data_IF_738479481218
#
_entry.id   IF_738479481218
#
_cell.length_a   1.000
_cell.length_b   1.000
_cell.length_c   1.000
_cell.angle_alpha   90.00
_cell.angle_beta   90.00
_cell.angle_gamma   90.00
#
_symmetry.space_group_name_H-M   'P 1'
#
loop_
_entity.id
_entity.type
_entity.pdbx_description
1 polymer ?
#
# COMPACT_ATOMS: atom_id res chain seq x y z
N UNK A 1 14.70 14.01 10.83
CA UNK A 1 13.81 12.46 10.54
C UNK A 1 13.41 12.65 9.43
N UNK A 2 13.63 11.59 8.33
CA UNK A 2 12.80 10.85 7.17
C UNK A 2 11.39 10.45 7.57
N UNK A 3 10.50 10.90 6.66
CA UNK A 3 9.12 10.60 6.95
C UNK A 3 8.69 9.31 6.61
N UNK A 4 8.10 8.13 7.40
CA UNK A 4 7.58 7.03 6.85
C UNK A 4 6.26 7.03 6.74
N UNK A 5 5.56 6.78 5.83
CA UNK A 5 4.18 6.57 5.75
C UNK A 5 3.85 5.55 5.63
N UNK A 6 2.85 5.13 6.76
CA UNK A 6 1.97 3.58 6.74
C UNK A 6 1.02 3.35 6.18
N UNK A 7 0.12 3.54 4.61
CA UNK A 7 -0.80 3.42 4.47
C UNK A 7 -1.30 1.92 5.08
N UNK A 8 -2.57 2.79 6.29
CA UNK A 8 -3.15 1.39 6.52
C UNK A 8 -4.83 1.42 6.08
N UNK A 9 -5.56 0.02 6.08
CA UNK A 9 -6.81 -0.05 6.36
C UNK A 9 -7.02 -1.41 5.29
N UNK A 10 -8.37 -2.01 5.12
CA UNK A 10 -8.91 -2.85 5.03
C UNK A 10 -8.13 -3.49 3.52
N UNK A 11 -7.93 -5.10 2.91
CA UNK A 11 -8.28 -4.78 1.58
C UNK A 11 -8.63 -4.09 0.59
N UNK A 12 -8.39 -3.47 -0.93
CA UNK A 12 -9.38 -2.71 -1.36
C UNK A 12 -9.57 -1.29 -0.83
N UNK A 13 -8.92 -1.39 -0.15
CA UNK A 13 -9.67 0.26 0.56
C UNK A 13 -8.45 1.30 -0.28
N UNK A 14 -7.76 1.15 -1.30
CA UNK A 14 -7.07 2.04 -1.89
C UNK A 14 -5.50 2.28 -1.66
N UNK A 15 -5.00 1.76 -1.04
CA UNK A 15 -3.76 1.81 -0.45
C UNK A 15 -2.65 1.65 -1.30
N UNK A 16 -2.52 0.94 -1.87
CA UNK A 16 -1.76 0.86 -3.23
C UNK A 16 -1.52 1.96 -4.52
N UNK A 17 -2.88 2.46 -4.77
CA UNK A 17 -3.47 3.46 -5.31
C UNK A 17 -2.96 5.11 -5.22
N UNK A 18 -3.11 5.16 -3.94
CA UNK A 18 -2.65 5.90 -2.70
C UNK A 18 -0.83 6.31 -2.72
N UNK A 19 -0.34 5.15 -2.34
CA UNK A 19 0.84 4.55 -2.43
C UNK A 19 1.41 5.06 -3.63
N UNK A 20 1.43 4.85 -5.31
CA UNK A 20 1.93 5.11 -5.94
C UNK A 20 1.66 6.69 -6.64
N UNK A 21 0.59 7.02 -5.61
CA UNK A 21 0.55 8.45 -6.39
C UNK A 21 1.31 9.76 -5.14
N UNK A 22 1.67 9.31 -4.01
CA UNK A 22 2.47 10.01 -3.08
C UNK A 22 3.83 9.48 -3.48
N UNK A 23 4.32 8.09 -3.63
CA UNK A 23 5.75 8.17 -4.29
C UNK A 23 6.01 9.17 -5.30
N UNK A 24 5.80 9.49 -6.00
CA UNK A 24 6.44 11.00 -6.49
C UNK A 24 7.16 11.85 -5.58
N UNK A 25 6.39 12.36 -4.72
CA UNK A 25 7.07 13.53 -3.60
C UNK A 25 7.35 12.70 -2.02
N UNK A 26 7.09 11.34 -1.99
CA UNK A 26 7.51 11.17 -0.45
C UNK A 26 8.62 10.09 -0.68
N UNK A 27 8.81 9.24 -1.13
CA UNK A 27 9.89 7.87 -1.61
C UNK A 27 9.31 6.63 -2.13
N UNK A 28 10.13 5.86 -2.04
CA UNK A 28 9.89 4.59 -2.73
C UNK A 28 8.61 4.55 -2.08
N UNK A 29 7.40 3.16 -2.61
CA UNK A 29 6.45 2.75 -2.21
C UNK A 29 6.99 1.06 -2.09
N UNK A 30 7.08 0.71 -0.99
CA UNK A 30 7.58 -0.49 -0.41
C UNK A 30 6.31 -0.86 -0.06
N UNK A 31 5.89 -2.40 -0.97
CA UNK A 31 4.40 -2.79 -0.95
C UNK A 31 4.78 -4.78 -0.70
N UNK A 32 4.48 -4.71 0.39
CA UNK A 32 4.94 -6.34 0.94
C UNK A 32 4.04 -6.94 0.27
N UNK A 33 2.96 -7.24 -0.36
CA UNK A 33 2.06 -8.06 -1.31
C UNK A 33 2.59 -8.16 -2.33
N UNK A 34 3.44 -6.80 -3.15
CA UNK A 34 3.86 -7.30 -4.30
C UNK A 34 5.23 -7.64 -4.29
N UNK A 35 6.23 -7.52 -3.29
CA UNK A 35 7.35 -8.07 -2.88
C UNK A 35 7.28 -9.70 -2.70
N UNK A 36 6.07 -10.39 -2.07
CA UNK A 36 6.00 -11.55 -2.00
C UNK A 36 5.19 -12.08 -3.20
N UNK A 37 4.33 -11.68 -4.13
CA UNK A 37 4.32 -11.60 -5.48
C UNK A 37 5.58 -12.04 -6.51
N UNK A 38 6.47 -10.99 -6.42
CA UNK A 38 7.77 -11.60 -7.12
C UNK A 38 7.91 -12.46 -6.67
N UNK A 39 8.60 -12.96 -5.56
CA UNK A 39 8.89 -14.19 -4.81
C UNK A 39 8.54 -15.46 -5.71
N UNK A 40 7.23 -15.42 -5.15
CA UNK A 40 5.98 -16.45 -5.62
C UNK A 40 6.43 -16.56 -6.93
N UNK A 41 6.49 -15.51 -8.01
CA UNK A 41 6.77 -15.51 -9.62
C UNK A 41 8.14 -16.37 -9.73
N UNK A 42 8.81 -15.85 -9.13
CA UNK A 42 10.29 -16.22 -9.10
C UNK A 42 10.08 -17.67 -9.03
N UNK A 43 10.06 -17.91 -7.77
CA UNK A 43 9.72 -19.83 -7.51
C UNK A 43 10.74 -19.81 -6.23
N UNK A 44 11.52 -18.75 -5.90
CA UNK A 44 12.43 -19.21 -4.20
C UNK A 44 11.75 -19.69 -3.17
N UNK A 45 12.22 -20.05 -2.25
CA UNK A 45 11.94 -20.94 -1.33
C UNK A 45 10.92 -20.04 -0.47
N UNK A 46 10.98 -18.66 -0.42
CA UNK A 46 10.37 -17.60 0.11
C UNK A 46 8.62 -17.41 -0.43
N UNK A 47 8.70 -17.29 -2.01
CA UNK A 47 7.59 -17.69 -2.95
C UNK A 47 7.14 -18.85 -2.12
N UNK A 48 7.48 -19.66 -2.74
CA UNK A 48 6.82 -21.29 -2.20
C UNK A 48 6.13 -21.14 -0.77
N UNK A 49 6.88 -20.58 -0.20
CA UNK A 49 5.88 -20.88 1.28
C UNK A 49 4.65 -19.54 0.99
N UNK A 50 4.93 -18.30 0.54
CA UNK A 50 3.82 -17.67 0.72
C UNK A 50 2.57 -17.57 -0.07
N UNK A 51 3.12 -18.68 -1.46
CA UNK A 51 1.64 -18.75 -1.93
C UNK A 51 0.56 -19.50 -1.51
N UNK A 52 1.12 -20.98 -0.57
CA UNK A 52 -0.14 -21.18 -0.40
C UNK A 52 -0.99 -20.10 0.87
N UNK A 53 -0.51 -19.37 1.93
CA UNK A 53 -1.12 -18.97 2.47
C UNK A 53 -2.05 -17.49 1.84
N UNK A 54 -1.18 -16.76 0.86
CA UNK A 54 -1.77 -15.46 -0.43
C UNK A 54 -2.95 -16.22 -0.66
N UNK A 55 -2.98 -17.44 -1.26
CA UNK A 55 -4.06 -17.95 -2.22
C UNK A 55 -5.14 -18.36 -0.82
N UNK A 56 -4.91 -18.79 0.12
CA UNK A 56 -5.83 -18.73 1.53
C UNK A 56 -6.37 -17.35 2.02
N UNK A 57 -5.62 -16.38 0.97
CA UNK A 57 -6.14 -15.14 2.06
C UNK A 57 -5.36 -14.79 3.23
N UNK A 58 -4.42 -15.28 4.11
CA UNK A 58 -3.92 -15.57 5.27
C UNK A 58 -2.40 -14.96 5.11
N UNK A 59 -2.35 -14.57 6.36
CA UNK A 59 -1.03 -13.86 6.87
C UNK A 59 0.58 -14.79 6.53
N UNK A 60 1.20 -13.84 5.74
CA UNK A 60 2.51 -14.68 6.05
C UNK A 60 3.35 -14.41 7.28
N UNK A 61 3.95 -15.79 7.66
CA UNK A 61 4.58 -15.69 9.15
C UNK A 61 5.42 -14.00 9.18
N UNK A 62 5.32 -13.77 10.95
CA UNK A 62 5.86 -12.48 10.92
C UNK A 62 7.11 -12.41 10.30
N UNK A 63 8.01 -13.12 10.79
CA UNK A 63 9.21 -13.02 10.99
C UNK A 63 9.89 -13.09 9.71
N UNK A 64 9.24 -13.28 8.38
CA UNK A 64 9.95 -13.55 7.00
C UNK A 64 9.07 -12.25 6.29
N UNK A 65 8.37 -11.85 6.76
CA UNK A 65 7.92 -10.17 6.23
C UNK A 65 8.45 -9.37 7.17
N UNK A 66 9.16 -9.29 8.03
CA UNK A 66 9.88 -8.65 8.83
C UNK A 66 11.08 -8.74 8.38
N UNK A 67 11.93 -9.34 7.64
CA UNK A 67 13.34 -9.41 7.11
C UNK A 67 13.27 -8.82 5.74
N UNK A 68 12.11 -9.14 5.04
CA UNK A 68 11.74 -8.92 3.93
C UNK A 68 11.93 -6.97 3.69
N UNK A 69 10.92 -6.76 4.64
CA UNK A 69 10.22 -5.13 5.01
C UNK A 69 12.52 -4.57 5.30
N UNK A 70 12.70 -5.19 6.43
CA UNK A 70 14.41 -4.70 7.06
C UNK A 70 15.31 -4.22 5.90
N UNK A 71 15.37 -5.37 5.12
CA UNK A 71 15.84 -5.60 4.00
C UNK A 71 15.66 -4.85 2.41
N UNK A 72 14.76 -4.36 2.77
CA UNK A 72 14.17 -3.29 1.70
C UNK A 72 14.40 -1.75 1.91
N UNK A 73 13.99 -1.18 3.07
CA UNK A 73 14.01 -0.02 3.59
C UNK A 73 15.58 0.39 4.25
N UNK A 74 16.60 -0.41 3.86
CA UNK A 74 17.70 -0.13 4.16
C UNK A 74 18.83 0.18 2.83
N UNK A 75 18.08 0.42 1.65
CA UNK A 75 18.25 0.79 0.62
C UNK A 75 18.80 2.34 0.50
N UNK A 76 19.45 2.47 -0.10
CA UNK A 76 19.54 3.84 -0.37
C UNK A 76 18.83 4.95 -0.29
N UNK A 77 17.81 4.54 -1.30
CA UNK A 77 16.80 4.86 -2.46
C UNK A 77 15.59 5.36 -1.23
N UNK A 78 15.39 4.70 0.20
CA UNK A 78 14.80 4.84 1.18
C UNK A 78 14.76 6.05 1.83
N UNK A 79 16.19 6.20 2.27
CA UNK A 79 16.60 7.12 3.27
C UNK A 79 15.59 8.60 2.93
N UNK A 80 15.34 8.84 2.35
CA UNK A 80 14.88 10.18 2.13
C UNK A 80 13.35 10.68 2.68
N UNK A 81 13.05 9.11 3.25
CA UNK A 81 11.57 8.64 3.05
C UNK A 81 11.16 7.57 2.25
N UNK A 82 9.69 7.04 2.95
CA UNK A 82 9.28 5.29 2.81
C UNK A 82 8.01 5.65 3.14
N UNK A 83 6.97 4.90 1.42
CA UNK A 83 5.88 4.63 2.01
C UNK A 83 5.57 3.14 1.94
N UNK A 84 4.96 2.37 2.77
CA UNK A 84 4.61 1.23 3.39
C UNK A 84 3.26 0.72 3.44
N UNK A 85 3.11 0.13 2.57
CA UNK A 85 1.89 -0.76 1.97
C UNK A 85 1.68 -2.23 2.23
N UNK A 86 0.61 -2.52 3.39
CA UNK A 86 0.52 -3.90 3.30
C UNK A 86 1.45 -4.02 4.85
N UNK A 87 1.87 -3.05 5.55
CA UNK A 87 2.79 -3.72 6.34
C UNK A 87 2.95 -2.30 7.32
N UNK A 88 2.64 -2.44 8.85
CA UNK A 88 2.38 -4.18 9.46
C UNK A 88 0.75 -4.58 9.38
N UNK A 89 0.96 -5.68 9.36
CA UNK A 89 0.13 -6.50 9.09
C UNK A 89 -0.88 -7.20 10.91
N UNK A 90 0.30 -7.27 11.80
CA UNK A 90 0.15 -7.62 13.41
C UNK A 90 0.73 -6.99 14.26
N UNK A 91 -0.01 -6.72 15.73
CA UNK A 91 1.13 -6.22 16.42
C UNK A 91 2.44 -6.36 16.22
N UNK A 92 2.74 -7.62 16.46
CA UNK A 92 4.15 -8.15 16.49
C UNK A 92 4.94 -7.27 15.51
N UNK A 93 4.62 -7.57 14.14
CA UNK A 93 5.02 -6.44 13.34
C UNK A 93 5.51 -4.91 13.13
N UNK A 94 3.79 -4.72 14.15
CA UNK A 94 4.22 -3.10 14.21
C UNK A 94 5.31 -2.52 15.48
N UNK A 95 5.48 -3.37 16.35
CA UNK A 95 6.37 -3.17 16.98
C UNK A 95 7.84 -3.38 16.55
N UNK A 96 8.03 -3.94 15.87
CA UNK A 96 9.53 -4.02 14.97
C UNK A 96 9.55 -3.32 13.70
N UNK A 97 8.21 -2.89 13.53
CA UNK A 97 8.99 -1.28 12.76
C UNK A 97 9.34 -0.54 13.21
N UNK A 98 8.47 -0.11 14.53
CA UNK A 98 8.83 1.25 15.00
C UNK A 98 10.13 0.94 16.00
N UNK A 99 11.19 -0.19 16.23
CA UNK A 99 11.98 -0.15 16.50
C UNK A 99 13.06 0.08 15.09
N UNK A 100 12.38 -0.63 13.84
CA UNK A 100 13.23 -0.18 12.73
C UNK A 100 13.49 1.39 12.57
N UNK A 101 12.31 1.74 12.67
CA UNK A 101 11.84 3.31 12.02
C UNK A 101 13.09 4.01 13.01
N UNK A 102 13.16 3.94 14.53
CA UNK A 102 13.74 4.64 15.27
C UNK A 102 15.17 4.66 15.04
N UNK A 103 15.95 3.68 14.58
CA UNK A 103 17.16 2.57 14.51
C UNK A 103 17.81 3.65 13.56
N UNK A 104 16.85 3.52 12.08
CA UNK A 104 16.97 4.41 10.93
C UNK A 104 16.94 5.43 10.58
N UNK A 105 16.19 6.69 11.57
CA UNK A 105 16.05 7.94 11.85
C UNK A 105 14.95 8.08 11.11
N UNK A 106 13.80 7.38 11.24
CA UNK A 106 12.56 7.88 9.98
C UNK A 106 11.77 7.75 11.44
N UNK A 107 10.70 9.40 10.68
CA UNK A 107 9.26 9.87 11.30
C UNK A 107 8.27 8.91 11.08
N UNK A 108 7.62 8.03 11.64
CA UNK A 108 6.58 7.12 11.23
C UNK A 108 5.21 7.98 11.44
N UNK A 109 4.47 8.07 10.37
CA UNK A 109 3.07 8.42 10.35
C UNK A 109 2.10 7.28 9.73
N UNK A 110 0.73 7.14 10.37
CA UNK A 110 -0.20 6.12 9.91
C UNK A 110 -1.53 7.03 9.12
N UNK A 111 -1.35 6.28 7.81
CA UNK A 111 -2.66 7.46 6.99
C UNK A 111 -3.72 5.93 7.20
N UNK A 112 -4.85 5.95 7.82
CA UNK A 112 -5.73 4.77 7.64
C UNK A 112 -6.71 5.09 6.87
N UNK A 113 -7.01 4.50 5.66
CA UNK A 113 -8.05 4.91 4.49
C UNK A 113 -9.46 3.39 5.09
N UNK A 114 -10.62 4.24 5.79
CA UNK A 114 -11.53 3.78 5.64
C UNK A 114 -12.51 3.83 4.53
N UNK A 115 -13.38 2.42 4.29
CA UNK A 115 -14.02 2.37 3.35
C UNK A 115 -15.08 1.25 3.77
N UNK A 116 -16.44 1.30 3.90
CA UNK A 116 -17.18 0.01 3.68
C UNK A 116 -17.17 -1.33 3.10
N UNK A 117 -17.46 -2.10 3.70
CA UNK A 117 -17.49 -3.37 3.04
C UNK A 117 -17.55 -3.95 2.19
N UNK A 118 -19.08 -3.51 2.02
CA UNK A 118 -19.92 -3.61 0.45
C UNK A 118 -18.75 -3.37 -0.90
N UNK A 119 -18.26 -2.10 -0.47
CA UNK A 119 -17.81 -1.38 -1.15
C UNK A 119 -16.81 -2.17 -1.74
N UNK A 120 -15.75 -2.43 -0.80
CA UNK A 120 -14.56 -3.20 -0.81
C UNK A 120 -14.56 -4.50 -1.86
N UNK A 121 -16.02 -5.10 -1.29
CA UNK A 121 -16.49 -6.81 -2.01
C UNK A 121 -16.25 -6.22 -3.60
N UNK A 122 -17.38 -5.27 -3.88
CA UNK A 122 -17.32 -4.62 -4.83
C UNK A 122 -16.12 -4.41 -5.84
N UNK A 123 -14.93 -3.65 -5.11
CA UNK A 123 -13.90 -2.87 -6.23
C UNK A 123 -12.79 -4.06 -6.11
N UNK A 124 -12.63 -5.16 -5.22
CA UNK A 124 -11.87 -6.30 -4.89
C UNK A 124 -12.41 -7.72 -6.77
N UNK A 125 -13.68 -7.26 -6.16
CA UNK A 125 -14.29 -8.63 -7.71
C UNK A 125 -14.25 -7.90 -8.87
N UNK A 126 -14.06 -6.66 -9.19
CA UNK A 126 -13.99 -5.90 -10.53
C UNK A 126 -12.40 -5.68 -10.20
N UNK A 127 -11.25 -5.81 -9.44
CA UNK A 127 -10.27 -5.33 -9.81
C UNK A 127 -9.69 -6.44 -10.56
N UNK A 128 -8.60 -5.97 -11.83
CA UNK A 128 -7.64 -6.50 -12.90
C UNK A 128 -6.44 -5.92 -12.45
N UNK A 129 -5.56 -6.43 -12.81
CA UNK A 129 -3.95 -6.15 -12.73
C UNK A 129 -3.53 -7.10 -14.13
N UNK A 130 -2.24 -5.73 -14.63
CA UNK A 130 -1.48 -6.18 -15.68
C UNK A 130 -0.04 -7.06 -14.86
N UNK A 131 -0.12 -8.35 -15.82
CA UNK A 131 0.88 -9.24 -15.08
C UNK A 131 2.07 -9.13 -15.73
N UNK A 132 2.45 -7.61 -16.33
CA UNK A 132 4.04 -7.25 -16.95
C UNK A 132 4.28 -6.13 -16.09
N UNK A 133 3.52 -5.28 -15.93
CA UNK A 133 3.66 -3.48 -15.76
C UNK A 133 3.25 -3.50 -13.69
N UNK A 134 2.46 -4.33 -13.67
CA UNK A 134 1.93 -4.68 -12.29
C UNK A 134 0.55 -3.45 -12.30
N UNK A 135 0.19 -2.51 -13.02
CA UNK A 135 -1.11 -1.59 -13.16
C UNK A 135 -2.08 -2.49 -12.84
N UNK A 136 -3.08 -1.81 -12.13
CA UNK A 136 -4.31 -2.22 -11.46
C UNK A 136 -5.04 -1.52 -11.91
N UNK A 137 -6.18 -1.66 -12.49
CA UNK A 137 -7.81 -1.37 -13.38
C UNK A 137 -8.67 -2.14 -12.30
N UNK A 138 -10.03 -1.25 -12.58
CA UNK A 138 -11.19 -1.38 -11.89
C UNK A 138 -12.13 -1.45 -12.60
N UNK A 139 -13.28 -2.22 -13.19
CA UNK A 139 -14.34 -2.51 -13.94
C UNK A 139 -15.31 -0.77 -14.18
N UNK A 140 -14.93 -0.51 -12.47
CA UNK A 140 -15.76 0.59 -12.21
C UNK A 140 -15.23 1.58 -12.05
N UNK A 141 -14.36 1.92 -11.41
CA UNK A 141 -14.12 3.38 -11.24
C UNK A 141 -12.47 3.69 -12.09
N UNK A 142 -11.92 2.72 -12.70
CA UNK A 142 -10.59 2.91 -13.67
C UNK A 142 -10.13 1.80 -14.44
N UNK A 143 -11.14 1.61 -15.55
CA UNK A 143 -11.73 0.84 -16.72
C UNK A 143 -10.15 0.77 -17.26
N UNK A 144 -9.34 -0.04 -18.28
CA UNK A 144 -8.63 0.22 -19.36
C UNK A 144 -9.61 0.53 -20.35
N UNK A 145 -8.61 1.46 -21.45
CA UNK A 145 -9.08 1.83 -22.45
C UNK A 145 -10.08 0.74 -23.67
N UNK A 146 -9.09 -0.43 -23.37
CA UNK A 146 -9.44 -1.75 -24.24
C UNK A 146 -9.42 -2.41 -23.30
N UNK A 147 -10.75 -2.98 -23.54
CA UNK A 147 -11.33 -3.87 -22.71
C UNK A 147 -10.23 -5.01 -22.40
N UNK A 148 -10.14 -5.86 -20.93
CA UNK A 148 -8.88 -6.70 -20.98
C UNK A 148 -7.64 -6.51 -21.35
N UNK A 149 -6.96 -5.43 -21.51
CA UNK A 149 -5.89 -4.93 -21.91
C UNK A 149 -5.04 -4.15 -21.10
N UNK A 150 -3.87 -3.92 -21.15
CA UNK A 150 -3.33 -2.75 -20.21
C UNK A 150 -3.17 -1.75 -21.37
N UNK A 151 -3.36 -0.87 -20.69
CA UNK A 151 -3.06 0.59 -21.29
C UNK A 151 -1.83 0.94 -21.52
N UNK A 152 -0.75 0.10 -20.84
CA UNK A 152 0.59 0.74 -20.41
C UNK A 152 1.72 -0.10 -22.01
N UNK A 153 1.31 -1.57 -21.79
CA UNK A 153 2.10 -2.30 -22.26
C UNK A 153 1.10 -3.54 -23.19
N UNK A 154 -0.13 -3.41 -23.39
CA UNK A 154 -0.81 -4.13 -24.48
C UNK A 154 -1.76 -5.54 -23.71
N UNK A 155 -0.76 -5.90 -22.97
CA UNK A 155 -0.81 -7.50 -22.07
C UNK A 155 -2.23 -7.82 -21.14
N UNK A 156 -2.77 -9.08 -21.64
CA UNK A 156 -4.04 -9.29 -20.97
C UNK A 156 -4.02 -8.94 -19.48
N UNK A 157 -5.00 -8.41 -18.65
CA UNK A 157 -5.62 -7.98 -17.42
C UNK A 157 -5.72 -9.60 -16.64
N UNK A 158 -5.11 -9.68 -15.78
CA UNK A 158 -5.64 -10.70 -15.08
C UNK A 158 -6.45 -10.66 -13.73
N UNK A 159 -7.65 -11.55 -12.79
CA UNK A 159 -7.48 -11.32 -12.03
C UNK A 159 -6.77 -11.92 -10.89
N UNK A 160 -6.79 -11.44 -9.45
CA UNK A 160 -5.73 -11.91 -8.76
C UNK A 160 -6.31 -13.28 -8.45
N UNK A 161 -5.31 -13.97 -7.86
CA UNK A 161 -5.72 -15.24 -7.27
C UNK A 161 -6.41 -15.11 -5.80
N UNK A 162 -6.11 -14.05 -5.51
CA UNK A 162 -6.65 -13.39 -3.91
C UNK A 162 -7.78 -12.52 -3.82
N UNK A 163 -8.42 -12.50 -5.24
CA UNK A 163 -9.55 -11.57 -5.31
C UNK A 163 -10.49 -12.54 -5.49
N UNK A 164 -11.06 -13.30 -4.86
CA UNK A 164 -11.67 -14.78 -5.10
C UNK A 164 -12.75 -14.32 -3.70
N UNK A 165 -14.05 -14.29 -4.32
CA UNK A 165 -14.74 -13.86 -2.93
C UNK A 165 -14.88 -14.22 -1.49
N UNK A 166 -14.83 -15.56 -1.61
CA UNK A 166 -14.39 -16.51 -0.75
C UNK A 166 -13.22 -16.02 0.32
N UNK A 167 -11.83 -15.73 -0.77
CA UNK A 167 -10.74 -15.44 -0.12
C UNK A 167 -10.40 -13.58 0.33
N UNK A 168 -11.49 -13.25 -0.31
CA UNK A 168 -11.75 -11.78 -0.03
C UNK A 168 -12.80 -11.44 1.64
N UNK A 169 -13.39 -12.71 1.44
CA UNK A 169 -13.78 -12.55 2.83
C UNK A 169 -12.72 -12.50 4.13
N UNK A 170 -11.92 -13.94 3.83
CA UNK A 170 -10.69 -14.48 4.58
C UNK A 170 -10.14 -13.61 4.97
N UNK A 171 -9.66 -12.69 3.88
CA UNK A 171 -8.58 -11.55 4.09
C UNK A 171 -9.79 -10.11 5.11
N UNK A 172 -10.31 -10.21 4.49
CA UNK A 172 -11.24 -8.95 5.54
C UNK A 172 -11.47 -9.27 7.18
N UNK A 173 -11.73 -10.91 7.37
CA UNK A 173 -11.70 -11.18 8.53
C UNK A 173 -9.94 -11.45 9.40
N UNK A 174 -8.91 -11.63 8.88
CA UNK A 174 -7.63 -11.52 9.20
C UNK A 174 -7.28 -9.89 9.67
N UNK A 175 -7.77 -8.55 8.43
CA UNK A 175 -7.91 -7.41 8.80
C UNK A 175 -8.36 -7.13 10.38
N UNK A 176 -9.46 -7.74 10.33
CA UNK A 176 -10.44 -7.43 11.92
C UNK A 176 -9.72 -7.83 13.23
N UNK A 177 -9.62 -9.38 13.29
CA UNK A 177 -8.66 -9.75 13.84
C UNK A 177 -7.27 -9.63 14.38
N UNK A 178 -6.49 -9.58 13.28
CA UNK A 178 -4.54 -9.37 13.54
C UNK A 178 -4.34 -7.62 12.64
N UNK A 179 -5.15 -7.19 12.46
CA UNK A 179 -4.59 -5.64 11.72
C UNK A 179 -4.99 -4.80 12.28
N UNK A 180 -6.50 -4.82 12.39
CA UNK A 180 -7.43 -3.62 12.73
C UNK A 180 -6.81 -3.22 14.46
N UNK A 181 -6.44 -3.77 15.28
CA UNK A 181 -5.80 -3.74 16.89
C UNK A 181 -4.43 -3.09 16.78
N UNK A 182 -4.05 -2.88 15.52
CA UNK A 182 -2.67 -1.94 15.11
C UNK A 182 -3.01 -0.42 15.44
N UNK A 183 -4.00 -0.16 15.07
CA UNK A 183 -4.39 0.95 15.20
C UNK A 183 -4.26 1.75 16.81
N UNK A 184 -5.12 1.10 18.03
CA UNK A 184 -4.66 0.79 19.11
C UNK A 184 -3.06 1.19 19.53
N UNK A 185 -2.30 0.40 19.00
CA UNK A 185 -0.79 -0.02 19.34
C UNK A 185 -0.29 1.44 18.85
N UNK A 186 -0.54 1.91 17.67
CA UNK A 186 0.03 3.37 17.29
C UNK A 186 -1.01 4.20 17.95
N UNK A 187 -1.49 4.37 18.01
CA UNK A 187 -2.19 5.61 18.92
C UNK A 187 -1.12 5.59 20.24
N UNK A 188 -1.41 4.67 21.16
CA UNK A 188 -0.60 4.24 22.63
C UNK A 188 0.93 4.72 22.76
N UNK A 189 1.59 4.42 21.08
CA UNK A 189 2.84 4.58 20.79
C UNK A 189 3.23 5.87 20.55
N UNK A 190 2.14 6.83 20.36
CA UNK A 190 2.20 8.23 19.98
C UNK A 190 2.46 8.25 18.62
N UNK A 191 2.53 7.20 17.85
CA UNK A 191 2.82 7.73 16.50
C UNK A 191 0.99 8.52 15.45
N UNK A 192 1.65 9.69 14.95
CA UNK A 192 0.65 10.32 14.29
C UNK A 192 -0.25 9.55 13.34
N UNK A 193 -1.41 9.38 13.31
CA UNK A 193 -3.03 8.89 12.98
C UNK A 193 -3.94 9.36 12.13
N UNK A 194 -4.15 9.66 10.92
CA UNK A 194 -4.70 9.92 10.32
C UNK A 194 -5.84 9.29 9.28
N UNK A 195 -6.92 9.66 9.76
CA UNK A 195 -8.14 8.74 9.29
C UNK A 195 -8.94 9.56 8.19
N UNK A 196 -8.88 8.77 6.99
CA UNK A 196 -8.75 9.26 5.57
C UNK A 196 -10.28 8.89 4.73
N UNK A 197 -11.94 9.28 4.77
CA UNK A 197 -12.88 8.52 3.94
C UNK A 197 -12.58 7.78 2.46
N UNK A 198 -11.99 6.85 2.10
CA UNK A 198 -11.66 6.28 1.03
C UNK A 198 -12.88 5.80 0.25
N UNK A 199 -14.36 5.68 0.71
CA UNK A 199 -15.02 5.06 0.07
C UNK A 199 -15.86 5.88 -1.19
N UNK A 200 -15.98 7.17 -0.96
CA UNK A 200 -16.84 7.87 -1.92
C UNK A 200 -16.00 9.36 -2.90
N UNK A 201 -14.81 9.09 -2.73
CA UNK A 201 -13.88 9.96 -3.01
C UNK A 201 -12.99 9.40 -4.59
N UNK A 202 -12.90 10.12 -5.20
CA UNK A 202 -11.72 9.83 -6.31
C UNK A 202 -10.37 9.85 -6.10
N UNK A 203 -9.36 9.53 -6.63
CA UNK A 203 -8.22 8.98 -6.10
C UNK A 203 -7.43 10.23 -5.71
N UNK A 204 -7.77 10.82 -6.68
CA UNK A 204 -6.95 12.39 -6.22
C UNK A 204 -7.32 13.33 -5.72
N UNK A 205 -8.62 13.29 -5.03
CA UNK A 205 -9.40 13.94 -3.91
C UNK A 205 -9.00 13.35 -2.32
N UNK A 206 -8.61 11.95 -2.28
CA UNK A 206 -8.38 11.26 -1.38
C UNK A 206 -6.63 11.79 -1.63
N UNK A 207 -5.61 11.54 -2.23
CA UNK A 207 -4.40 11.95 -2.16
C UNK A 207 -4.25 13.49 -1.68
N UNK A 208 -5.00 14.47 -2.11
CA UNK A 208 -5.27 15.41 -1.48
C UNK A 208 -5.30 15.97 -0.38
N UNK A 209 -6.40 15.01 0.62
CA UNK A 209 -6.60 15.23 1.85
C UNK A 209 -5.54 14.65 2.51
N UNK A 210 -4.54 13.31 1.67
CA UNK A 210 -3.69 12.69 2.69
C UNK A 210 -2.43 13.83 3.03
N UNK A 211 -1.98 14.47 1.72
CA UNK A 211 -1.57 15.77 1.41
C UNK A 211 -1.21 17.28 2.63
N UNK A 212 -2.65 17.59 2.62
CA UNK A 212 -2.87 18.56 3.63
C UNK A 212 -3.19 17.93 5.13
N UNK A 213 -3.25 17.09 5.47
CA UNK A 213 -3.26 15.81 6.81
C UNK A 213 -1.61 15.95 7.06
N UNK A 214 -0.50 15.17 6.24
CA UNK A 214 0.66 15.31 6.31
C UNK A 214 1.14 16.68 6.04
N UNK A 215 0.93 17.98 5.73
CA UNK A 215 1.55 19.09 5.68
C UNK A 215 1.55 19.66 6.76
N UNK A 216 0.30 19.52 7.63
CA UNK A 216 -0.68 19.94 8.99
C UNK A 216 0.30 19.63 9.90
N UNK A 217 1.08 18.63 9.84
CA UNK A 217 2.01 17.58 11.12
C UNK A 217 3.21 18.12 10.58
N UNK A 218 3.56 18.35 9.26
CA UNK A 218 5.24 19.04 9.47
C UNK A 218 6.11 17.60 8.89
N UNK A 219 5.19 16.38 8.02
CA UNK A 219 5.59 15.31 7.38
C UNK A 219 6.20 15.95 6.03
N UNK A 220 5.29 16.42 5.88
CA UNK A 220 5.46 17.02 3.97
C UNK A 220 6.05 18.30 4.02
N UNK A 221 6.43 18.78 2.96
CA UNK A 221 6.74 20.06 3.24
C UNK A 221 5.82 20.84 2.17
N UNK A 222 5.18 22.24 2.29
CA UNK A 222 3.80 22.93 1.70
C UNK A 222 4.33 23.46 0.58
N UNK A 223 5.44 23.16 -0.25
CA UNK A 223 5.80 23.35 -2.00
C UNK A 223 4.70 22.86 -2.84
N UNK A 224 4.08 23.30 -3.23
CA UNK A 224 3.32 23.32 -4.36
C UNK A 224 4.64 22.95 -5.46
N UNK A 225 4.20 22.01 -6.50
CA UNK A 225 5.12 21.48 -7.30
C UNK A 225 4.75 22.30 -8.29
N UNK A 226 5.73 23.06 -8.18
CA UNK A 226 5.61 24.07 -10.25
C UNK A 226 6.55 22.86 -10.76
N UNK A 227 5.07 22.37 -11.81
CA UNK A 227 6.43 21.60 -12.85
C UNK A 227 6.90 22.31 -13.94
N UNK A 228 7.81 22.06 -14.95
CA UNK A 228 8.85 22.24 -14.83
C UNK A 228 8.52 23.22 -16.22
N UNK A 229 8.62 24.21 -16.15
CA UNK A 229 8.19 25.05 -17.30
C UNK A 229 8.75 24.61 -18.44
N UNK A 230 8.44 24.21 -19.34
CA UNK A 230 9.17 23.72 -20.99
C UNK A 230 9.38 25.54 -21.37
N UNK A 231 10.20 26.22 -21.31
CA UNK A 231 10.80 27.26 -22.37
C UNK A 231 10.75 26.77 -23.78
N UNK A 232 9.84 27.38 -24.37
CA UNK A 232 9.91 27.35 -25.97
C UNK A 232 10.83 28.84 -26.08
N UNK A 233 11.69 28.54 -26.18
CA UNK A 233 12.48 29.53 -26.92
C UNK A 233 12.35 29.13 -28.88
N UNK A 234 11.94 30.28 -28.66
CA UNK A 234 11.95 31.08 -30.32
C UNK A 234 13.18 31.37 -31.26
#
# INVERSE_FOLDING_TARGET
MAPAIILFGSPGSGKGTQAKLLHQSMGPHVSTGDMLRAHIQAGDDLGRKAQTLIKAGRLVPDELVNELVENRIAQPDCKAGVILDGYPRTVKQAQVLLGMMQKDGFRPAVVHLVVDYDKIVARLSGRRQCPVCGTLYSQTTNPPKVAGKCDLDGAVLLTREDDRESVIRERLREYDSQTLPILNFFQTAGVSLFEINGGEQTPQRILERIREELIRSGLLSGKNGSGPQQGVRS
#
